data_IF_562684673263
#
_entry.id   IF_562684673263
#
_cell.length_a   1.000
_cell.length_b   1.000
_cell.length_c   1.000
_cell.angle_alpha   90.00
_cell.angle_beta   90.00
_cell.angle_gamma   90.00
#
_symmetry.space_group_name_H-M   'P 1'
#
loop_
_entity.id
_entity.type
_entity.pdbx_description
1 polymer ?
#
# COMPACT_ATOMS: atom_id res chain seq x y z
N UNK A 1 -4.86 -20.03 23.72
CA UNK A 1 -5.20 -20.43 22.25
C UNK A 1 -5.14 -19.28 21.60
N UNK A 2 -4.45 -18.98 20.46
CA UNK A 2 -4.69 -18.15 19.57
C UNK A 2 -6.27 -18.20 19.18
N UNK A 3 -7.09 -16.94 18.84
CA UNK A 3 -8.07 -17.11 18.57
C UNK A 3 -7.80 -15.94 17.17
N UNK A 4 -9.06 -15.73 16.21
CA UNK A 4 -9.05 -14.70 15.37
C UNK A 4 -9.52 -13.43 15.88
N UNK A 5 -9.60 -13.28 16.81
CA UNK A 5 -10.12 -12.21 17.45
C UNK A 5 -9.10 -11.54 18.09
N UNK A 6 -8.11 -12.21 19.13
CA UNK A 6 -6.60 -11.99 19.30
C UNK A 6 -5.95 -11.50 18.21
N UNK A 7 -5.68 -11.98 17.22
CA UNK A 7 -5.16 -11.40 16.17
C UNK A 7 -5.85 -10.09 15.68
N UNK A 8 -7.10 -9.96 15.73
CA UNK A 8 -7.47 -8.66 15.18
C UNK A 8 -7.17 -7.60 16.12
N UNK A 9 -7.15 -7.86 17.47
CA UNK A 9 -6.43 -6.97 18.52
C UNK A 9 -4.93 -6.68 18.81
N UNK A 10 -4.59 -7.79 18.05
CA UNK A 10 -3.10 -7.41 18.09
C UNK A 10 -2.51 -6.22 17.02
N UNK A 11 -3.55 -6.78 16.08
CA UNK A 11 -3.33 -5.64 14.59
C UNK A 11 -3.51 -4.37 14.89
N UNK A 12 -5.05 -4.09 15.71
CA UNK A 12 -5.31 -2.94 16.03
C UNK A 12 -4.42 -2.09 16.97
N UNK A 13 -4.00 -2.51 18.09
CA UNK A 13 -2.75 -2.28 18.83
C UNK A 13 -1.59 -1.40 17.82
N UNK A 14 -1.32 -2.77 17.23
CA UNK A 14 0.48 -2.56 16.47
C UNK A 14 -0.46 -0.99 15.07
N UNK A 15 -1.29 -0.99 14.87
CA UNK A 15 -1.76 -0.14 13.91
C UNK A 15 -1.87 1.50 15.03
N UNK A 16 -2.47 1.43 15.81
CA UNK A 16 -2.74 3.00 16.73
C UNK A 16 -0.89 2.94 16.94
N UNK A 17 0.29 2.41 17.22
CA UNK A 17 1.29 2.85 17.83
C UNK A 17 2.02 3.12 17.01
N UNK A 18 1.85 2.69 16.06
CA UNK A 18 2.50 2.48 14.35
C UNK A 18 2.23 3.62 13.70
N UNK A 19 0.91 4.68 13.83
CA UNK A 19 -0.08 5.80 13.37
C UNK A 19 -0.84 5.02 11.87
N UNK A 20 -1.05 4.02 12.10
CA UNK A 20 -1.44 2.95 10.64
C UNK A 20 -0.38 2.68 9.88
N UNK A 21 1.12 2.51 10.18
CA UNK A 21 2.17 2.18 9.43
C UNK A 21 2.77 0.52 9.92
N UNK A 22 1.95 0.15 9.75
CA UNK A 22 2.25 -1.48 9.96
C UNK A 22 2.59 -2.02 8.94
N UNK A 23 3.89 -2.65 9.19
CA UNK A 23 4.85 -3.54 7.95
C UNK A 23 4.95 -5.15 8.63
N UNK A 24 4.68 -5.76 7.86
CA UNK A 24 4.54 -7.34 8.47
C UNK A 24 5.76 -7.56 8.70
N UNK A 25 6.67 -7.03 7.91
CA UNK A 25 8.57 -6.96 7.92
C UNK A 25 9.12 -6.82 9.74
N UNK A 26 8.34 -5.64 9.68
CA UNK A 26 8.80 -5.23 11.63
C UNK A 26 8.02 -5.42 12.31
N UNK A 27 7.21 -6.39 12.03
CA UNK A 27 5.88 -6.58 13.18
C UNK A 27 6.18 -7.96 13.23
N UNK A 28 6.75 -9.55 13.74
CA UNK A 28 6.59 -10.76 13.26
C UNK A 28 5.85 -11.07 14.18
N UNK A 29 5.49 -10.79 15.54
CA UNK A 29 4.54 -10.59 15.97
C UNK A 29 3.19 -11.04 15.63
N UNK A 30 2.47 -10.09 14.84
CA UNK A 30 1.46 -10.99 13.65
C UNK A 30 1.49 -11.61 13.24
N UNK A 31 3.01 -11.86 12.31
CA UNK A 31 3.20 -12.71 11.93
C UNK A 31 3.08 -14.47 11.98
N UNK A 32 3.89 -14.61 13.33
CA UNK A 32 3.70 -15.50 14.30
C UNK A 32 2.42 -15.98 14.79
N UNK A 33 1.59 -15.02 15.46
CA UNK A 33 -0.13 -15.19 15.58
C UNK A 33 -0.74 -15.71 14.41
N UNK A 34 -0.64 -15.07 13.36
CA UNK A 34 -0.99 -15.54 11.75
C UNK A 34 -0.98 -16.72 11.44
N UNK A 35 0.42 -17.21 11.74
CA UNK A 35 1.13 -18.69 11.49
C UNK A 35 0.34 -19.56 12.70
N UNK A 36 0.29 -19.60 13.46
CA UNK A 36 -0.56 -20.37 14.59
C UNK A 36 -1.79 -20.57 14.80
N UNK A 37 -2.36 -19.54 13.90
CA UNK A 37 -3.79 -19.89 13.01
C UNK A 37 -4.08 -20.26 11.91
N UNK A 38 -3.09 -20.77 11.13
CA UNK A 38 -3.19 -21.35 9.91
C UNK A 38 -3.26 -20.25 8.85
N UNK A 39 -3.09 -18.74 9.38
CA UNK A 39 -3.47 -17.88 8.08
C UNK A 39 -2.21 -17.64 7.39
N UNK A 40 -1.82 -17.36 6.05
CA UNK A 40 -0.69 -17.30 5.27
C UNK A 40 -0.08 -15.54 5.47
N UNK A 41 0.39 -15.35 5.26
CA UNK A 41 0.87 -13.53 5.00
C UNK A 41 0.30 -13.11 4.31
N UNK A 42 0.14 -13.04 3.02
CA UNK A 42 -0.82 -12.54 2.57
C UNK A 42 -2.24 -12.53 2.59
N UNK A 43 -2.91 -13.33 3.42
CA UNK A 43 -4.47 -13.18 3.99
C UNK A 43 -3.78 -11.98 5.77
N UNK A 44 -2.55 -12.07 6.05
CA UNK A 44 -2.47 -11.22 7.02
C UNK A 44 -2.34 -9.50 6.32
N UNK A 45 -2.11 -9.51 4.95
CA UNK A 45 -2.04 -8.22 4.94
C UNK A 45 -3.08 -7.46 4.80
N UNK A 46 -4.29 -8.64 4.38
CA UNK A 46 -5.75 -8.01 4.05
C UNK A 46 -6.53 -7.83 5.74
N UNK A 47 -6.59 -8.48 6.17
CA UNK A 47 -6.52 -8.41 8.30
C UNK A 47 -6.30 -6.94 8.07
N UNK A 48 -4.93 -6.84 8.28
CA UNK A 48 -4.34 -5.40 8.45
C UNK A 48 -5.11 -4.28 8.11
N UNK A 49 -5.64 -4.55 6.53
CA UNK A 49 -6.39 -3.53 5.96
C UNK A 49 -7.76 -3.37 6.41
N UNK A 50 -8.53 -4.55 7.09
CA UNK A 50 -9.72 -4.34 7.48
C UNK A 50 -10.00 -3.94 8.91
N UNK A 51 -8.90 -4.50 9.27
CA UNK A 51 -9.02 -3.83 10.76
C UNK A 51 -8.69 -2.49 10.76
N UNK A 52 -7.40 -1.91 10.00
CA UNK A 52 -7.47 -0.17 9.57
C UNK A 52 -8.38 0.30 9.57
N UNK A 53 -9.34 0.10 8.86
CA UNK A 53 -10.94 0.31 8.40
C UNK A 53 -11.86 0.56 9.80
N UNK A 54 -11.98 -0.27 10.24
CA UNK A 54 -12.13 -0.32 12.06
C UNK A 54 -11.92 1.08 12.72
N UNK A 55 -10.57 2.07 12.32
CA UNK A 55 -10.33 2.69 13.35
C UNK A 55 -10.63 3.66 13.23
N UNK A 56 -11.51 4.64 14.06
CA UNK A 56 -11.81 5.82 14.09
C UNK A 56 -10.60 6.93 14.16
N UNK A 57 -10.14 7.37 13.16
CA UNK A 57 -8.40 7.94 13.31
C UNK A 57 -9.17 9.05 14.24
N UNK A 58 -10.05 10.14 13.99
CA UNK A 58 -10.31 10.72 14.39
C UNK A 58 -10.29 11.19 15.58
N UNK A 59 -11.10 10.23 16.78
CA UNK A 59 -11.26 9.84 17.83
C UNK A 59 -9.89 9.34 18.64
N UNK A 60 -8.55 8.62 17.70
CA UNK A 60 -7.60 8.18 18.25
C UNK A 60 -6.84 9.40 18.44
N UNK A 61 -6.74 10.14 17.55
CA UNK A 61 -5.91 11.70 17.39
C UNK A 61 -6.56 12.35 18.78
N UNK A 62 -7.88 12.72 19.12
CA UNK A 62 -8.43 13.24 20.03
C UNK A 62 -7.88 12.63 21.60
N UNK A 63 -7.72 11.32 21.93
CA UNK A 63 -7.11 10.84 23.01
C UNK A 63 -6.10 11.13 22.89
N UNK A 64 -5.62 11.05 22.22
CA UNK A 64 -3.47 11.49 22.35
C UNK A 64 -3.30 12.80 22.57
N UNK A 65 -4.14 13.67 22.11
CA UNK A 65 -4.26 15.01 22.75
C UNK A 65 -4.46 15.32 23.77
N UNK A 66 -5.76 14.85 24.61
CA UNK A 66 -6.31 14.35 25.39
C UNK A 66 -5.00 14.31 26.57
N UNK A 67 -4.58 13.06 26.13
CA UNK A 67 -3.36 12.53 27.09
C UNK A 67 -2.01 13.64 26.98
N UNK A 68 -1.99 14.11 26.21
CA UNK A 68 -0.49 15.02 25.98
C UNK A 68 -1.04 16.60 26.64
N UNK A 69 -2.38 16.54 26.53
CA UNK A 69 -2.99 18.14 27.32
C UNK A 69 -2.71 17.62 29.11
N UNK A 70 -3.10 16.46 29.07
CA UNK A 70 -3.09 15.69 30.91
C UNK A 70 -1.25 15.55 31.36
N UNK A 71 -0.81 14.95 30.48
CA UNK A 71 0.80 14.89 30.70
C UNK A 71 1.12 16.46 30.87
N UNK A 72 0.65 17.57 30.40
CA UNK A 72 1.57 18.61 30.39
C UNK A 72 0.99 19.48 31.62
N UNK A 73 -0.42 19.43 31.64
CA UNK A 73 -0.84 19.56 33.26
C UNK A 73 -0.18 18.78 34.56
N UNK A 74 0.19 18.26 34.27
CA UNK A 74 0.76 17.12 35.25
C UNK A 74 2.07 17.62 35.61
N UNK A 75 2.92 17.75 34.40
CA UNK A 75 4.10 18.51 34.33
C UNK A 75 4.03 20.15 34.96
N UNK A 76 3.17 20.69 34.69
CA UNK A 76 3.21 21.90 34.98
C UNK A 76 2.44 22.29 36.73
N UNK A 77 2.21 21.09 36.58
CA UNK A 77 1.05 20.98 38.20
C UNK A 77 2.99 20.56 39.36
N UNK A 78 3.58 19.89 38.70
CA UNK A 78 5.05 19.25 39.59
C UNK A 78 5.71 20.75 39.57
N UNK A 79 5.62 21.49 39.37
CA UNK A 79 6.68 23.03 38.70
C UNK A 79 6.39 23.85 40.19
N UNK A 80 6.00 23.17 41.25
CA UNK A 80 5.75 23.97 42.29
C UNK A 80 6.13 22.68 43.70
N UNK A 81 6.96 22.42 43.47
CA UNK A 81 7.63 21.99 44.71
C UNK A 81 9.08 20.92 44.37
N UNK A 82 10.27 21.10 45.05
CA UNK A 82 11.46 20.19 45.38
C UNK A 82 12.09 20.32 44.15
N UNK A 83 13.11 21.22 44.06
CA UNK A 83 14.74 21.21 43.84
C UNK A 83 15.41 19.68 43.58
N UNK A 84 15.51 19.15 42.78
CA UNK A 84 16.86 17.97 42.68
C UNK A 84 17.42 17.92 41.14
N UNK A 85 18.47 18.54 41.04
CA UNK A 85 19.22 18.68 39.85
C UNK A 85 18.88 16.93 39.37
N UNK A 86 19.10 17.10 37.64
CA UNK A 86 19.60 16.19 37.26
C UNK A 86 20.85 16.45 36.61
N UNK A 87 21.96 15.20 36.98
CA UNK A 87 23.73 15.47 36.42
C UNK A 87 23.08 15.42 34.60
N UNK A 88 23.22 16.01 33.96
CA UNK A 88 23.29 15.91 32.57
C UNK A 88 25.22 16.08 32.29
N UNK A 89 26.13 14.94 32.05
CA UNK A 89 27.01 14.50 31.22
C UNK A 89 27.16 15.57 29.77
N UNK A 90 27.33 16.54 29.68
CA UNK A 90 27.29 17.08 28.56
C UNK A 90 28.75 16.88 28.10
N UNK A 91 29.37 16.65 27.16
CA UNK A 91 30.59 16.55 26.54
C UNK A 91 30.56 17.39 25.53
N UNK A 92 31.38 18.18 25.30
CA UNK A 92 32.02 19.86 24.40
C UNK A 92 33.03 19.23 23.18
N UNK A 93 32.80 19.50 22.09
CA UNK A 93 33.38 19.20 21.16
C UNK A 93 35.05 20.35 20.93
N UNK A 94 36.35 19.57 21.37
CA UNK A 94 37.60 20.49 21.34
C UNK A 94 37.71 21.31 20.08
N UNK A 95 37.11 21.03 18.38
CA UNK A 95 37.80 21.68 18.15
C UNK A 95 36.06 22.54 17.41
N UNK A 96 34.87 22.74 18.06
CA UNK A 96 34.29 23.63 17.67
C UNK A 96 33.35 24.37 19.09
N UNK A 97 33.58 23.43 20.36
CA UNK A 97 32.98 23.93 21.29
C UNK A 97 31.43 24.22 21.49
N UNK A 98 30.74 22.98 20.46
CA UNK A 98 29.41 22.94 20.26
C UNK A 98 29.37 21.48 21.44
N UNK A 99 27.93 21.42 22.20
CA UNK A 99 27.14 20.97 22.65
C UNK A 99 26.73 19.46 22.13
N UNK A 100 27.12 18.24 22.71
CA UNK A 100 26.51 17.07 22.03
C UNK A 100 25.77 16.45 23.37
N UNK A 101 24.36 16.84 22.97
CA UNK A 101 23.61 16.02 23.68
C UNK A 101 23.14 14.58 23.34
N UNK A 102 23.61 13.46 23.52
CA UNK A 102 22.95 12.47 23.97
C UNK A 102 24.35 11.31 23.59
N UNK A 103 24.65 10.24 24.57
CA UNK A 103 24.98 9.02 24.19
C UNK A 103 25.01 8.88 22.95
N UNK A 104 26.62 8.01 22.53
CA UNK A 104 26.48 7.09 20.98
C UNK A 104 26.60 8.02 20.02
N UNK A 105 27.50 9.11 19.79
CA UNK A 105 28.13 9.29 18.24
C UNK A 105 29.44 9.61 18.84
N UNK A 106 30.22 8.66 17.62
CA UNK A 106 31.72 8.93 17.43
C UNK A 106 32.20 9.90 16.20
N UNK A 107 30.98 11.01 16.10
CA UNK A 107 31.59 12.25 15.08
C UNK A 107 30.78 13.03 15.90
N UNK A 108 31.35 14.46 15.34
CA UNK A 108 30.72 15.78 15.58
C UNK A 108 29.67 16.09 14.63
N UNK A 109 28.50 16.15 15.11
CA UNK A 109 27.17 16.59 13.62
C UNK A 109 27.58 17.69 13.52
N UNK A 110 27.99 18.74 13.66
CA UNK A 110 28.14 20.54 12.93
C UNK A 110 29.40 20.29 12.01
N UNK A 111 30.45 19.59 12.75
CA UNK A 111 31.93 20.01 12.37
C UNK A 111 32.82 18.56 11.33
N UNK A 112 31.46 17.48 11.40
CA UNK A 112 32.15 16.63 10.92
C UNK A 112 33.74 15.46 11.73
N UNK A 113 33.83 16.45 12.39
CA UNK A 113 35.39 15.64 13.58
C UNK A 113 35.23 14.17 13.99
N UNK A 114 35.57 12.95 13.65
CA UNK A 114 35.73 11.87 14.93
C UNK A 114 36.18 12.41 16.02
N UNK A 115 35.58 11.86 17.27
CA UNK A 115 36.04 11.87 18.21
C UNK A 115 36.29 10.33 19.39
N UNK A 116 37.77 10.45 18.83
CA UNK A 116 38.54 9.22 19.15
C UNK A 116 38.35 9.03 20.87
N UNK A 117 38.27 7.69 20.87
CA UNK A 117 38.27 7.20 22.61
C UNK A 117 39.55 6.83 23.12
N UNK A 118 39.83 7.48 24.27
CA UNK A 118 41.63 7.21 24.42
C UNK A 118 41.49 6.07 24.93
N UNK A 119 43.11 5.59 24.61
CA UNK A 119 43.49 4.15 25.18
C UNK A 119 43.96 3.78 26.44
N UNK A 120 43.18 2.47 26.36
CA UNK A 120 42.94 1.80 27.28
C UNK A 120 44.73 0.98 27.74
N UNK A 121 44.84 1.43 29.13
CA UNK A 121 46.40 1.09 29.67
C UNK A 121 47.07 -0.06 29.98
N UNK A 122 48.13 -0.35 29.72
CA UNK A 122 49.02 -1.12 30.17
C UNK A 122 48.83 -1.77 31.40
N UNK A 123 49.23 -2.90 32.23
CA UNK A 123 49.83 -2.86 33.44
C UNK A 123 51.37 -2.91 33.36
N UNK A 124 51.82 -2.50 34.12
CA UNK A 124 53.62 -2.76 34.09
C UNK A 124 53.95 -3.41 35.30
N UNK A 125 55.16 -4.53 34.87
CA UNK A 125 55.41 -5.35 35.64
C UNK A 125 57.34 -4.57 35.77
N UNK A 126 57.73 -5.27 36.84
CA UNK A 126 59.21 -4.57 37.17
C UNK A 126 60.51 -5.57 36.80
N UNK A 127 61.29 -5.60 36.67
CA UNK A 127 62.90 -5.83 36.09
C UNK A 127 63.16 -6.87 37.33
N UNK A 128 63.98 -8.04 36.76
CA UNK A 128 65.65 -8.62 37.20
C UNK A 128 65.40 -9.61 38.39
N UNK A 129 66.23 -10.66 38.21
CA UNK A 129 67.69 -10.41 37.69
C UNK A 129 67.86 -11.70 36.51
N UNK A 130 68.74 -11.21 36.18
CA UNK A 130 70.07 -12.50 34.77
C UNK A 130 70.25 -13.42 36.06
N UNK A 131 70.25 -14.68 35.13
CA UNK A 131 71.39 -15.86 35.64
C UNK A 131 71.91 -16.40 34.30
N UNK A 132 73.04 -15.87 33.67
CA UNK A 132 73.59 -16.66 32.39
C UNK A 132 74.11 -18.06 33.33
N UNK A 133 73.36 -19.50 32.50
CA UNK A 133 73.80 -20.04 32.13
C UNK A 133 73.83 -21.46 31.10
N UNK A 134 74.88 -21.27 30.16
CA UNK A 134 75.22 -22.14 29.40
C UNK A 134 74.33 -23.51 28.65
N UNK A 135 74.15 -22.86 27.39
CA UNK A 135 74.54 -24.19 25.90
C UNK A 135 74.08 -25.69 26.14
N UNK A 136 72.82 -25.63 25.13
CA UNK A 136 73.11 -26.73 24.35
C UNK A 136 72.35 -26.59 23.08
N UNK A 137 73.01 -26.43 22.22
CA UNK A 137 72.56 -26.38 20.27
C UNK A 137 71.78 -27.83 20.16
N UNK A 138 70.77 -28.32 20.07
CA UNK A 138 70.59 -28.91 19.59
C UNK A 138 69.10 -28.62 18.28
N UNK A 139 69.12 -28.58 17.30
CA UNK A 139 68.18 -28.46 16.28
C UNK A 139 67.74 -28.99 15.59
N UNK A 140 66.18 -28.72 16.08
CA UNK A 140 64.82 -29.39 15.52
C UNK A 140 64.56 -28.67 14.10
N UNK A 141 64.04 -29.62 13.10
CA UNK A 141 63.81 -28.96 12.01
C UNK A 141 62.39 -28.00 12.04
N UNK A 142 62.35 -27.08 11.29
CA UNK A 142 61.07 -26.24 10.90
C UNK A 142 59.98 -26.86 10.50
N UNK A 143 59.25 -27.24 11.32
CA UNK A 143 58.21 -27.21 11.19
C UNK A 143 57.28 -26.16 10.10
N UNK A 144 57.30 -26.29 8.50
CA UNK A 144 56.12 -25.36 7.53
C UNK A 144 54.96 -25.74 8.24
N UNK A 145 54.34 -24.43 8.28
CA UNK A 145 53.17 -23.80 8.84
C UNK A 145 52.87 -23.29 7.46
N UNK A 146 52.14 -24.64 6.60
CA UNK A 146 51.62 -23.91 5.65
C UNK A 146 50.31 -23.28 5.63
N UNK A 147 50.70 -21.85 5.45
CA UNK A 147 49.52 -20.76 6.16
C UNK A 147 48.34 -20.86 4.68
N UNK A 148 47.27 -21.05 5.95
CA UNK A 148 46.01 -21.42 5.49
C UNK A 148 45.49 -19.84 4.81
N UNK A 149 46.10 -19.11 4.82
CA UNK A 149 46.30 -17.35 3.86
C UNK A 149 45.40 -17.83 2.64
N UNK A 150 45.75 -18.77 1.67
CA UNK A 150 45.11 -18.55 0.03
C UNK A 150 43.57 -19.78 0.55
N UNK A 151 43.37 -19.94 1.45
CA UNK A 151 42.03 -20.66 1.62
C UNK A 151 41.18 -19.08 2.30
N UNK A 152 41.65 -18.68 3.58
CA UNK A 152 40.87 -17.09 3.62
C UNK A 152 40.75 -16.28 2.70
N UNK A 153 41.87 -15.85 1.59
CA UNK A 153 41.64 -15.20 0.64
C UNK A 153 40.78 -15.47 -0.25
N UNK A 154 40.65 -17.10 -0.93
CA UNK A 154 39.24 -17.89 -1.52
C UNK A 154 38.11 -17.34 -1.20
N UNK A 155 37.96 -17.62 0.32
CA UNK A 155 36.59 -17.26 1.18
C UNK A 155 36.33 -16.23 0.95
N UNK A 156 36.89 -15.02 1.34
CA UNK A 156 36.79 -13.68 0.67
C UNK A 156 36.54 -13.46 -0.19
N UNK A 157 37.34 -13.49 -1.14
CA UNK A 157 36.44 -13.03 -2.74
C UNK A 157 35.49 -13.87 -2.80
N UNK A 158 34.83 -14.94 -2.40
CA UNK A 158 33.58 -15.95 -2.62
C UNK A 158 32.55 -14.70 -2.06
N UNK A 159 32.84 -14.56 -0.74
CA UNK A 159 31.94 -13.78 0.15
C UNK A 159 31.57 -12.26 -0.74
N UNK A 160 32.98 -11.44 -0.89
CA UNK A 160 32.76 -10.26 -1.75
C UNK A 160 32.01 -10.42 -3.31
N UNK A 161 32.39 -11.70 -3.99
CA UNK A 161 31.10 -11.53 -5.22
C UNK A 161 30.06 -11.76 -4.75
N UNK A 162 29.78 -12.21 -3.65
CA UNK A 162 28.13 -12.30 -3.73
C UNK A 162 27.56 -11.15 -2.93
N UNK A 163 28.24 -10.34 -1.97
CA UNK A 163 28.16 -9.31 -1.73
C UNK A 163 27.38 -8.10 -2.65
N UNK A 164 28.49 -7.99 -3.60
CA UNK A 164 28.25 -7.50 -5.05
C UNK A 164 27.71 -8.09 -5.80
N UNK A 165 27.28 -9.03 -6.17
CA UNK A 165 26.22 -9.84 -6.51
C UNK A 165 24.66 -9.04 -6.14
N UNK A 166 24.66 -9.31 -4.65
CA UNK A 166 23.32 -8.92 -3.97
C UNK A 166 23.16 -7.33 -4.07
N UNK A 167 24.48 -6.29 -4.19
CA UNK A 167 23.88 -4.91 -3.96
C UNK A 167 23.62 -4.40 -5.43
N UNK A 168 24.51 -4.80 -6.40
CA UNK A 168 24.26 -4.80 -7.79
C UNK A 168 22.87 -5.21 -8.76
N UNK A 169 22.33 -6.26 -8.25
CA UNK A 169 21.16 -7.28 -8.75
C UNK A 169 20.28 -7.85 -8.39
N UNK A 170 20.88 -8.36 -7.15
CA UNK A 170 19.78 -9.20 -5.68
C UNK A 170 18.94 -8.31 -5.23
N UNK A 171 18.89 -6.85 -4.78
CA UNK A 171 18.42 -6.56 -4.01
C UNK A 171 17.34 -5.68 -4.99
N UNK A 172 17.22 -5.00 -6.15
CA UNK A 172 16.12 -5.20 -7.39
C UNK A 172 15.71 -6.29 -7.40
N UNK A 173 15.96 -6.95 -7.45
CA UNK A 173 15.28 -8.46 -8.40
C UNK A 173 14.54 -8.70 -6.92
N UNK A 174 15.23 -8.85 -5.19
CA UNK A 174 14.33 -9.09 -4.33
C UNK A 174 12.86 -8.26 -3.98
N UNK A 175 13.24 -7.04 -4.56
CA UNK A 175 12.46 -5.80 -3.71
C UNK A 175 11.04 -6.23 -5.26
N UNK A 176 11.97 -6.04 -6.39
CA UNK A 176 10.17 -6.71 -7.36
C UNK A 176 9.61 -7.56 -7.57
N UNK A 177 10.40 -8.92 -6.71
CA UNK A 177 9.44 -9.94 -6.26
C UNK A 177 8.77 -9.84 -5.30
N UNK A 178 9.16 -9.33 -4.08
CA UNK A 178 8.49 -8.92 -3.19
C UNK A 178 7.18 -7.67 -3.11
N UNK A 179 7.25 -7.10 -4.65
CA UNK A 179 6.60 -5.85 -4.34
C UNK A 179 4.66 -6.73 -4.68
N UNK A 180 4.20 -5.21 -4.30
CA UNK A 180 2.26 -5.97 -4.84
C UNK A 180 2.22 -5.50 -6.04
N UNK A 181 1.65 -6.80 -6.53
CA UNK A 181 1.00 -6.57 -8.08
C UNK A 181 -0.32 -5.86 -8.26
N UNK A 182 -0.35 -4.98 -8.69
CA UNK A 182 -1.75 -4.22 -9.05
C UNK A 182 -2.09 -3.69 -10.53
N UNK A 183 -2.97 -3.33 -10.29
CA UNK A 183 -3.69 -3.20 -12.66
C UNK A 183 -4.28 -2.30 -12.40
N UNK A 184 -3.95 -1.30 -13.25
CA UNK A 184 -4.62 0.00 -13.54
C UNK A 184 -5.91 -0.41 -14.30
N UNK A 185 -6.69 0.01 -13.61
CA UNK A 185 -8.35 0.33 -14.60
C UNK A 185 -8.67 1.55 -14.60
N UNK A 186 -7.92 2.60 -15.08
CA UNK A 186 -7.69 4.00 -15.38
C UNK A 186 -7.95 3.42 -16.85
N UNK A 187 -8.66 4.20 -18.15
CA UNK A 187 -7.57 4.47 -19.31
C UNK A 187 -6.23 4.68 -19.98
N UNK A 188 -6.34 5.99 -18.90
CA UNK A 188 -4.64 6.52 -18.81
C UNK A 188 -4.34 6.82 -17.29
N UNK A 189 -3.18 6.43 -16.26
CA UNK A 189 -2.91 6.76 -15.44
C UNK A 189 -1.47 7.69 -15.43
N UNK A 190 -1.67 9.02 -15.25
CA UNK A 190 -0.23 9.35 -15.10
C UNK A 190 0.62 8.36 -13.99
N UNK A 191 1.71 8.43 -14.73
CA UNK A 191 3.20 8.18 -13.99
C UNK A 191 4.19 9.37 -13.69
N UNK A 192 4.54 9.84 -12.08
CA UNK A 192 5.17 10.86 -11.95
C UNK A 192 6.46 10.45 -11.66
N UNK A 193 7.31 11.31 -11.53
CA UNK A 193 8.98 11.47 -11.18
C UNK A 193 8.52 12.23 -9.33
N UNK A 194 7.79 12.39 -9.48
CA UNK A 194 7.66 12.92 -7.72
C UNK A 194 5.79 12.55 -7.24
N UNK A 195 5.85 13.00 -5.88
CA UNK A 195 4.23 12.34 -5.29
C UNK A 195 4.09 14.02 -4.96
N UNK A 196 4.14 15.23 -6.26
CA UNK A 196 3.85 16.59 -6.56
C UNK A 196 2.52 16.44 -6.96
N UNK A 197 1.53 16.76 -6.86
CA UNK A 197 0.67 17.48 -7.68
C UNK A 197 0.28 18.82 -8.11
N UNK A 198 -0.05 17.99 -9.25
CA UNK A 198 -0.60 19.29 -10.21
C UNK A 198 0.12 20.29 -11.73
N UNK A 199 1.35 19.69 -11.78
CA UNK A 199 1.87 20.04 -13.21
C UNK A 199 1.92 19.03 -14.53
N UNK A 200 1.96 19.28 -15.61
CA UNK A 200 2.92 18.18 -16.63
C UNK A 200 4.35 17.92 -16.20
N UNK A 201 4.78 19.01 -16.12
CA UNK A 201 6.36 18.67 -15.73
C UNK A 201 7.15 17.51 -14.99
N UNK A 202 6.45 16.46 -14.17
CA UNK A 202 6.64 15.86 -13.37
C UNK A 202 5.98 13.98 -13.74
N UNK A 203 5.05 14.92 -14.97
CA UNK A 203 4.84 13.39 -15.57
C UNK A 203 6.24 13.02 -16.70
N UNK A 204 6.05 11.26 -16.10
CA UNK A 204 7.14 10.57 -16.42
C UNK A 204 6.40 9.87 -17.86
N UNK A 205 5.06 9.57 -17.86
CA UNK A 205 4.41 8.44 -18.30
C UNK A 205 2.83 8.35 -18.01
N UNK A 206 2.60 7.61 -19.10
CA UNK A 206 0.99 7.05 -18.93
C UNK A 206 1.06 5.46 -18.49
N UNK A 207 0.20 5.14 -17.65
CA UNK A 207 0.04 3.84 -17.11
C UNK A 207 -1.33 3.59 -18.20
N UNK A 208 -1.30 2.63 -19.10
CA UNK A 208 -2.24 1.88 -19.93
C UNK A 208 -3.41 1.14 -18.92
N UNK A 209 -4.64 1.31 -19.31
CA UNK A 209 -5.70 -0.19 -18.99
C UNK A 209 -4.99 -1.38 -19.00
N UNK A 210 -4.77 -1.76 -17.36
CA UNK A 210 -4.50 -3.46 -17.93
C UNK A 210 -3.05 -3.90 -17.32
N UNK A 211 -2.41 -2.68 -17.37
CA UNK A 211 -1.27 -2.60 -17.13
C UNK A 211 -0.91 -2.95 -15.77
N UNK A 212 -0.07 -4.03 -15.00
CA UNK A 212 0.42 -4.57 -14.40
C UNK A 212 1.28 -3.58 -13.97
N UNK A 213 1.53 -2.93 -12.65
CA UNK A 213 2.25 -2.42 -11.89
C UNK A 213 2.79 -2.75 -10.40
N UNK A 214 4.09 -3.24 -10.32
CA UNK A 214 4.68 -3.30 -9.11
C UNK A 214 4.37 -2.27 -8.06
N UNK A 215 3.98 -2.30 -6.89
CA UNK A 215 4.15 -1.12 -6.16
C UNK A 215 4.69 -1.68 -4.81
N UNK A 216 5.17 -0.45 -4.17
CA UNK A 216 6.46 -0.80 -3.36
C UNK A 216 6.06 -0.49 -1.97
N UNK A 217 5.09 0.63 -1.97
CA UNK A 217 4.10 1.08 -0.50
C UNK A 217 3.19 1.13 -0.55
N UNK A 218 2.52 1.62 0.51
CA UNK A 218 0.92 2.06 0.63
C UNK A 218 0.77 2.87 0.83
N UNK A 219 0.86 4.01 -0.02
CA UNK A 219 0.51 5.67 0.18
C UNK A 219 -0.53 5.76 -0.07
N UNK A 220 -1.25 7.01 0.74
CA UNK A 220 -2.76 7.04 0.65
C UNK A 220 -3.00 7.97 -0.77
N UNK A 221 -2.52 8.77 -1.49
CA UNK A 221 -2.27 9.87 -2.32
C UNK A 221 -1.54 9.45 -3.42
N UNK A 222 -0.06 8.91 -3.14
CA UNK A 222 0.60 8.51 -3.91
C UNK A 222 1.50 7.06 -3.17
N UNK A 223 1.49 6.10 -4.56
CA UNK A 223 2.38 5.24 -4.30
C UNK A 223 3.67 4.93 -5.26
N UNK A 224 4.70 4.51 -4.72
CA UNK A 224 5.42 4.14 -5.39
C UNK A 224 5.65 3.04 -5.98
N UNK A 225 5.95 3.06 -7.52
CA UNK A 225 5.69 2.17 -8.15
C UNK A 225 6.66 2.00 -9.61
N UNK A 226 6.84 0.94 -10.09
CA UNK A 226 7.45 0.55 -11.05
C UNK A 226 7.00 -0.20 -12.46
N UNK A 227 6.52 0.09 -13.27
CA UNK A 227 6.05 -0.07 -14.81
C UNK A 227 7.03 -0.79 -15.80
N UNK A 228 6.89 -1.53 -16.36
CA UNK A 228 8.43 -1.99 -17.48
C UNK A 228 9.77 -1.71 -17.23
N UNK A 229 10.19 -1.71 -15.78
CA UNK A 229 11.20 -1.38 -15.55
C UNK A 229 11.67 0.39 -14.88
N UNK A 230 10.51 1.31 -15.24
CA UNK A 230 10.64 2.38 -14.87
C UNK A 230 9.98 2.61 -13.70
N UNK A 231 10.54 3.12 -12.53
CA UNK A 231 9.87 3.81 -11.58
C UNK A 231 9.53 4.88 -11.43
N UNK A 232 8.64 5.29 -10.28
CA UNK A 232 7.53 6.21 -10.16
C UNK A 232 6.76 6.29 -9.21
N UNK A 233 5.68 7.60 -9.35
CA UNK A 233 4.49 7.51 -8.53
C UNK A 233 3.12 7.89 -9.30
N UNK A 234 2.51 7.42 -8.82
CA UNK A 234 1.16 6.85 -9.67
C UNK A 234 -0.21 6.91 -8.14
N UNK A 235 -1.20 7.35 -8.62
CA UNK A 235 -2.19 7.53 -7.84
C UNK A 235 -2.82 6.05 -7.33
N UNK A 236 -3.01 5.41 -5.95
CA UNK A 236 -3.42 4.45 -5.84
C UNK A 236 -4.76 4.32 -6.19
N UNK A 237 -5.94 5.40 -6.40
CA UNK A 237 -7.07 5.52 -6.41
C UNK A 237 -7.78 5.07 -8.06
N UNK A 238 -6.07 4.73 -8.46
CA UNK A 238 -6.97 4.07 -9.98
C UNK A 238 -6.19 2.97 -10.45
N UNK A 239 -5.81 2.20 -9.41
CA UNK A 239 -5.22 0.66 -9.15
C UNK A 239 -5.99 -0.28 -8.75
N UNK A 240 -6.31 -1.52 -9.09
CA UNK A 240 -6.50 -2.58 -8.01
C UNK A 240 -5.87 -3.96 -8.14
N UNK A 241 -6.08 -4.17 -7.18
CA UNK A 241 -5.35 -5.91 -6.61
C UNK A 241 -6.25 -6.70 -8.13
N UNK A 242 -5.30 -8.10 -8.20
CA UNK A 242 -5.70 -8.68 -9.14
C UNK A 242 -7.47 -9.27 -9.73
N UNK A 243 -7.37 -9.54 -8.43
CA UNK A 243 -8.72 -10.33 -8.39
C UNK A 243 -10.13 -8.98 -9.03
N UNK A 244 -9.65 -8.21 -8.12
CA UNK A 244 -11.12 -6.83 -8.22
C UNK A 244 -10.60 -6.50 -9.79
N UNK A 245 -9.91 -6.61 -10.31
CA UNK A 245 -9.26 -5.83 -11.97
C UNK A 245 -9.69 -7.27 -12.88
N UNK A 246 -9.76 -8.79 -12.16
CA UNK A 246 -10.57 -9.96 -13.23
C UNK A 246 -12.21 -9.39 -13.38
N UNK A 247 -12.75 -8.94 -11.50
CA UNK A 247 -14.27 -8.86 -11.16
C UNK A 247 -14.69 -8.08 -12.34
N UNK A 248 -14.07 -6.51 -11.98
CA UNK A 248 -14.46 -5.46 -13.19
C UNK A 248 -14.24 -6.40 -14.48
N UNK A 249 -13.56 -6.96 -15.44
CA UNK A 249 -13.56 -6.84 -16.53
C UNK A 249 -14.44 -8.11 -16.69
N UNK A 250 -15.07 -8.55 -16.13
CA UNK A 250 -15.64 -10.29 -16.31
C UNK A 250 -17.09 -9.20 -16.35
N UNK A 251 -17.39 -8.18 -15.51
CA UNK A 251 -18.87 -7.27 -15.43
C UNK A 251 -18.80 -6.50 -17.12
N UNK A 252 -17.65 -6.02 -17.69
CA UNK A 252 -17.15 -5.34 -18.44
C UNK A 252 -17.52 -6.23 -19.67
N UNK A 253 -18.20 -6.69 -20.91
CA UNK A 253 -18.06 -7.73 -21.30
C UNK A 253 -17.30 -7.50 -22.59
N UNK A 254 -17.01 -6.40 -22.91
CA UNK A 254 -16.32 -6.37 -24.37
C UNK A 254 -14.95 -4.74 -24.11
N UNK A 255 -13.97 -4.64 -25.04
CA UNK A 255 -13.39 -3.23 -25.01
C UNK A 255 -14.19 -2.35 -25.64
N UNK A 256 -14.97 -2.25 -26.09
CA UNK A 256 -16.15 -1.45 -26.43
C UNK A 256 -17.26 -1.11 -25.39
N UNK A 257 -17.65 -1.97 -24.35
CA UNK A 257 -18.21 -1.77 -23.25
C UNK A 257 -17.09 -0.58 -22.02
N UNK A 258 -15.74 -1.18 -22.31
CA UNK A 258 -14.84 -0.93 -21.27
C UNK A 258 -14.25 0.57 -21.99
N UNK A 259 -14.63 1.20 -23.18
CA UNK A 259 -14.56 2.45 -23.58
C UNK A 259 -15.60 2.93 -23.69
N UNK A 260 -16.75 2.58 -23.45
CA UNK A 260 -18.14 3.59 -22.76
C UNK A 260 -18.04 4.32 -22.02
N UNK A 261 -17.30 3.01 -20.42
CA UNK A 261 -17.39 3.64 -19.39
C UNK A 261 -15.81 3.82 -18.78
N UNK A 262 -15.65 4.94 -19.58
CA UNK A 262 -13.90 5.34 -19.57
C UNK A 262 -13.66 6.20 -18.43
N UNK A 263 -14.41 6.35 -17.28
CA UNK A 263 -14.02 7.03 -15.85
C UNK A 263 -14.51 5.92 -14.72
N UNK A 264 -12.87 6.05 -14.26
CA UNK A 264 -12.93 4.99 -13.11
C UNK A 264 -13.99 5.06 -11.84
N UNK A 265 -14.86 6.14 -11.85
CA UNK A 265 -16.00 6.12 -11.19
C UNK A 265 -17.15 5.10 -11.01
N UNK A 266 -17.27 5.23 -12.52
CA UNK A 266 -18.23 4.52 -13.14
C UNK A 266 -18.01 2.85 -12.87
N UNK A 267 -17.07 2.00 -13.45
CA UNK A 267 -16.23 0.89 -12.72
C UNK A 267 -16.74 0.60 -11.32
N UNK A 268 -16.04 1.51 -10.66
CA UNK A 268 -16.54 1.18 -9.26
C UNK A 268 -17.88 1.08 -8.74
N UNK A 269 -18.57 1.82 -9.33
CA UNK A 269 -20.20 1.71 -8.96
C UNK A 269 -20.40 0.36 -9.42
N UNK A 270 -19.93 -0.06 -10.47
CA UNK A 270 -20.81 -1.67 -11.10
C UNK A 270 -20.12 -2.47 -10.47
N UNK A 271 -18.69 -2.53 -10.11
CA UNK A 271 -17.95 -3.66 -9.11
C UNK A 271 -18.30 -3.42 -7.97
N UNK A 272 -19.17 -2.20 -7.47
CA UNK A 272 -19.77 -2.16 -5.76
C UNK A 272 -20.96 -3.12 -5.98
N UNK A 273 -21.84 -2.50 -6.88
CA UNK A 273 -23.22 -3.12 -7.26
C UNK A 273 -23.06 -4.35 -7.54
N UNK A 274 -22.46 -4.90 -8.04
CA UNK A 274 -22.14 -6.44 -8.20
C UNK A 274 -21.85 -7.31 -6.95
N UNK A 275 -21.01 -6.59 -5.90
CA UNK A 275 -20.72 -7.34 -4.96
C UNK A 275 -21.79 -7.32 -3.72
N UNK A 276 -22.74 -5.98 -3.72
CA UNK A 276 -23.63 -5.95 -2.79
C UNK A 276 -24.80 -6.81 -2.79
N UNK A 277 -24.79 -6.99 -4.28
CA UNK A 277 -26.13 -7.93 -5.06
C UNK A 277 -25.53 -9.09 -5.18
N UNK A 278 -24.52 -9.61 -4.47
CA UNK A 278 -24.09 -10.97 -4.74
C UNK A 278 -24.06 -11.42 -6.66
N UNK A 279 -23.80 -10.79 -7.64
CA UNK A 279 -23.61 -10.90 -9.28
C UNK A 279 -22.50 -10.84 -9.76
N UNK A 280 -21.83 -12.22 -10.03
CA UNK A 280 -20.58 -11.84 -11.13
C UNK A 280 -20.76 -11.33 -12.78
N UNK A 281 -19.39 -10.51 -13.17
CA UNK A 281 -19.55 -10.99 -14.53
C UNK A 281 -19.35 -12.21 -15.09
N UNK A 282 -19.36 -12.46 -16.30
CA UNK A 282 -18.74 -13.90 -16.75
C UNK A 282 -17.13 -14.26 -16.64
N UNK A 283 -16.83 -15.20 -16.36
CA UNK A 283 -15.63 -15.61 -15.83
C UNK A 283 -15.44 -17.34 -16.21
N UNK A 284 -14.14 -17.58 -16.53
CA UNK A 284 -14.21 -19.23 -16.75
C UNK A 284 -13.76 -19.57 -15.64
N UNK A 285 -14.13 -21.23 -15.81
CA UNK A 285 -14.09 -22.12 -14.49
C UNK A 285 -12.80 -21.57 -13.48
N UNK A 286 -11.63 -21.33 -14.24
CA UNK A 286 -10.03 -21.33 -13.62
C UNK A 286 -10.39 -19.49 -12.56
N UNK A 287 -10.43 -18.95 -13.57
CA UNK A 287 -10.73 -17.52 -12.79
C UNK A 287 -11.53 -17.51 -12.19
N UNK A 288 -12.71 -18.28 -11.89
CA UNK A 288 -13.81 -17.97 -10.74
C UNK A 288 -13.02 -19.00 -9.34
N UNK A 289 -12.28 -19.93 -10.05
CA UNK A 289 -11.53 -20.51 -8.59
C UNK A 289 -10.47 -19.48 -8.01
N UNK A 290 -9.42 -18.91 -9.10
CA UNK A 290 -9.15 -17.86 -8.70
C UNK A 290 -9.28 -16.71 -7.90
N UNK A 291 -10.52 -15.80 -8.16
CA UNK A 291 -11.13 -15.21 -7.46
C UNK A 291 -12.19 -15.32 -6.33
N UNK A 292 -12.71 -16.41 -6.34
CA UNK A 292 -13.80 -16.70 -5.06
C UNK A 292 -13.46 -17.71 -4.49
N UNK A 293 -12.23 -18.72 -5.20
CA UNK A 293 -11.82 -19.97 -4.25
C UNK A 293 -12.52 -21.18 -4.96
N UNK A 294 -13.29 -20.62 -5.30
CA UNK A 294 -14.37 -22.04 -5.60
C UNK A 294 -15.11 -21.49 -7.05
N UNK A 295 -16.02 -22.50 -7.61
CA UNK A 295 -16.90 -21.99 -8.86
C UNK A 295 -18.13 -21.81 -8.16
N UNK A 296 -18.82 -20.37 -8.48
CA UNK A 296 -20.32 -19.96 -8.22
C UNK A 296 -20.87 -20.68 -9.02
N UNK A 297 -22.75 -20.71 -8.23
CA UNK A 297 -23.65 -20.65 -8.87
C UNK A 297 -24.32 -19.35 -9.02
N UNK A 298 -23.41 -18.41 -8.83
CA UNK A 298 -24.20 -17.14 -8.51
C UNK A 298 -24.19 -16.55 -10.11
N UNK A 299 -25.45 -15.43 -9.91
CA UNK A 299 -26.22 -14.90 -11.46
C UNK A 299 -25.05 -14.41 -12.47
N UNK A 300 -24.74 -14.36 -13.53
CA UNK A 300 -24.04 -13.72 -14.40
C UNK A 300 -24.61 -12.93 -15.14
N UNK A 301 -24.20 -11.36 -14.81
CA UNK A 301 -24.72 -10.30 -15.12
C UNK A 301 -23.76 -9.68 -15.63
N UNK A 302 -23.94 -8.92 -17.28
CA UNK A 302 -22.38 -7.97 -18.04
C UNK A 302 -23.44 -6.91 -18.62
N UNK A 303 -22.36 -6.01 -18.00
CA UNK A 303 -22.67 -4.66 -19.39
C UNK A 303 -22.31 -5.10 -20.59
N UNK A 304 -23.19 -4.59 -21.87
CA UNK A 304 -22.63 -4.87 -22.95
C UNK A 304 -22.79 -3.05 -23.41
N UNK A 305 -22.01 -2.68 -24.13
CA UNK A 305 -22.27 -1.15 -24.43
C UNK A 305 -21.04 -0.97 -26.09
N UNK A 306 -21.33 -0.13 -26.83
CA UNK A 306 -20.55 0.62 -28.15
C UNK A 306 -19.78 1.66 -27.65
N UNK A 307 -18.57 1.12 -27.99
CA UNK A 307 -18.06 2.34 -27.97
C UNK A 307 -18.60 3.76 -28.02
N UNK A 308 -17.93 4.73 -27.46
CA UNK A 308 -18.13 6.27 -27.01
C UNK A 308 -18.88 6.43 -28.92
N UNK A 309 -19.94 6.73 -29.11
CA UNK A 309 -20.43 7.27 -30.21
C UNK A 309 -21.64 8.68 -30.08
N UNK A 310 -21.98 9.01 -30.60
CA UNK A 310 -22.88 10.46 -30.32
C UNK A 310 -24.48 9.58 -30.62
N UNK A 311 -24.71 8.23 -30.77
CA UNK A 311 -25.55 7.74 -31.14
C UNK A 311 -26.22 7.34 -28.80
N UNK A 312 -27.43 6.63 -29.00
CA UNK A 312 -28.10 6.23 -27.97
C UNK A 312 -27.21 4.82 -27.91
N UNK A 313 -26.92 4.32 -26.23
CA UNK A 313 -25.97 3.38 -25.56
C UNK A 313 -26.82 2.48 -25.14
N UNK A 314 -26.32 1.74 -24.48
CA UNK A 314 -26.49 0.80 -22.76
C UNK A 314 -26.51 1.61 -21.62
N UNK A 315 -25.48 2.81 -22.09
CA UNK A 315 -24.90 3.68 -20.93
C UNK A 315 -25.27 4.76 -21.47
N UNK A 316 -25.95 5.84 -20.55
CA UNK A 316 -26.44 7.44 -20.45
C UNK A 316 -25.28 7.98 -19.35
N UNK A 317 -24.73 9.18 -19.59
CA UNK A 317 -24.67 9.94 -18.80
C UNK A 317 -25.38 11.78 -18.82
N UNK A 318 -25.43 12.05 -17.51
CA UNK A 318 -26.08 13.47 -17.50
C UNK A 318 -25.54 14.03 -16.30
N UNK A 319 -25.61 15.43 -15.84
CA UNK A 319 -25.45 16.28 -14.87
C UNK A 319 -26.57 16.78 -14.03
N UNK A 320 -28.04 16.17 -14.33
CA UNK A 320 -29.22 16.29 -13.90
C UNK A 320 -29.54 16.14 -12.73
N UNK A 321 -29.09 14.76 -12.02
CA UNK A 321 -30.01 14.72 -10.68
C UNK A 321 -29.42 15.53 -10.06
N UNK A 322 -28.82 15.79 -9.38
CA UNK A 322 -28.36 17.25 -8.85
C UNK A 322 -27.34 18.65 -9.66
N UNK A 323 -28.29 19.92 -9.63
CA UNK A 323 -27.21 20.45 -10.73
C UNK A 323 -26.22 21.34 -10.14
N UNK A 324 -25.98 20.96 -8.79
CA UNK A 324 -25.07 21.31 -7.76
C UNK A 324 -23.66 20.13 -7.81
N UNK A 325 -23.96 18.81 -8.31
CA UNK A 325 -22.96 18.28 -8.50
C UNK A 325 -22.03 18.07 -9.30
N UNK A 326 -20.64 18.09 -8.70
CA UNK A 326 -19.20 18.18 -9.35
C UNK A 326 -19.26 17.29 -10.69
N UNK A 327 -19.48 15.48 -10.41
CA UNK A 327 -20.17 14.73 -11.18
C UNK A 327 -21.00 14.39 -12.55
N UNK A 328 -20.87 13.70 -13.26
CA UNK A 328 -21.88 13.52 -14.26
C UNK A 328 -22.67 12.00 -13.61
N UNK A 329 -23.90 11.63 -13.47
CA UNK A 329 -24.65 10.64 -13.11
C UNK A 329 -24.38 9.42 -14.36
N UNK A 330 -24.58 8.45 -13.74
CA UNK A 330 -24.42 7.80 -14.42
C UNK A 330 -25.53 6.35 -14.17
N UNK A 331 -26.01 6.10 -16.18
CA UNK A 331 -27.11 5.07 -15.92
C UNK A 331 -26.66 4.21 -16.75
N UNK A 332 -26.62 3.08 -16.78
CA UNK A 332 -26.18 1.76 -17.49
C UNK A 332 -27.42 0.34 -17.74
N UNK A 333 -27.70 -0.25 -19.02
CA UNK A 333 -28.30 -1.04 -18.65
C UNK A 333 -27.85 -3.05 -18.29
N UNK A 334 -27.58 -3.35 -17.60
CA UNK A 334 -26.94 -4.95 -17.52
C UNK A 334 -27.67 -6.10 -18.23
N UNK A 335 -27.34 -7.32 -18.56
CA UNK A 335 -28.02 -8.30 -18.54
C UNK A 335 -27.85 -9.46 -18.20
N UNK A 336 -28.70 -10.17 -17.68
CA UNK A 336 -28.58 -11.58 -17.67
C UNK A 336 -28.02 -12.59 -18.23
N UNK A 337 -26.97 -13.28 -18.20
CA UNK A 337 -26.62 -14.16 -19.93
C UNK A 337 -27.17 -15.62 -20.44
N UNK A 338 -28.35 -15.57 -18.93
CA UNK A 338 -28.83 -16.95 -18.91
C UNK A 338 -29.95 -17.01 -19.49
N UNK A 339 -30.86 -15.99 -18.56
CA UNK A 339 -32.29 -15.81 -18.69
C UNK A 339 -32.40 -14.32 -19.99
N UNK A 340 -31.32 -13.54 -20.23
CA UNK A 340 -31.60 -12.02 -21.19
C UNK A 340 -32.16 -11.44 -20.98
N UNK A 341 -32.69 -11.44 -19.50
CA UNK A 341 -33.22 -10.36 -18.31
C UNK A 341 -32.67 -9.18 -18.90
N UNK A 342 -33.16 -7.92 -18.40
CA UNK A 342 -32.08 -6.71 -18.47
C UNK A 342 -32.63 -5.70 -17.03
N UNK A 343 -31.56 -5.27 -16.96
CA UNK A 343 -31.81 -4.35 -15.50
C UNK A 343 -31.01 -2.86 -15.95
N UNK A 344 -31.69 -1.61 -15.64
CA UNK A 344 -31.55 -0.42 -15.83
C UNK A 344 -30.73 -0.05 -13.98
N UNK A 345 -29.72 0.53 -14.21
CA UNK A 345 -29.25 0.96 -13.20
C UNK A 345 -28.59 2.42 -13.24
N UNK A 346 -29.45 3.52 -12.00
CA UNK A 346 -28.81 4.92 -12.27
C UNK A 346 -28.01 4.98 -11.00
N UNK A 347 -27.09 5.43 -11.09
CA UNK A 347 -25.95 6.10 -10.19
C UNK A 347 -26.13 8.03 -10.07
N UNK A 348 -25.87 8.49 -8.94
CA UNK A 348 -25.11 9.49 -8.60
C UNK A 348 -24.24 9.50 -8.09
N UNK A 349 -22.68 10.27 -7.92
CA UNK A 349 -21.43 10.33 -6.68
C UNK A 349 -21.70 11.76 -6.34
N UNK A 350 -21.16 11.40 -5.33
CA UNK A 350 -21.19 12.85 -4.05
C UNK A 350 -19.41 13.53 -4.54
N UNK A 351 -19.26 14.25 -3.64
CA UNK A 351 -17.83 15.41 -4.11
C UNK A 351 -16.53 14.51 -3.67
N UNK A 352 -16.34 13.07 -3.20
CA UNK A 352 -15.46 11.89 -3.19
C UNK A 352 -15.51 11.31 -3.86
N UNK A 353 -16.66 11.60 -5.27
CA UNK A 353 -16.25 9.99 -6.27
C UNK A 353 -16.94 8.61 -5.70
N UNK A 354 -17.87 8.66 -4.84
CA UNK A 354 -18.34 7.59 -4.10
C UNK A 354 -19.40 7.47 -5.11
N UNK A 355 -20.08 6.19 -5.27
CA UNK A 355 -21.32 6.05 -6.28
C UNK A 355 -22.48 5.91 -5.06
N UNK A 356 -23.84 6.43 -5.61
CA UNK A 356 -25.05 6.25 -4.78
C UNK A 356 -26.05 5.51 -6.11
N UNK A 357 -26.31 4.35 -5.49
CA UNK A 357 -27.37 4.33 -6.53
C UNK A 357 -29.01 4.94 -6.12
N UNK A 358 -29.36 5.59 -7.03
CA UNK A 358 -30.25 6.35 -7.03
C UNK A 358 -31.63 5.64 -7.57
N UNK A 359 -31.59 4.60 -8.67
CA UNK A 359 -32.19 3.82 -8.97
C UNK A 359 -32.40 2.38 -9.68
N UNK A 360 -33.22 1.36 -9.34
CA UNK A 360 -32.81 0.21 -10.09
C UNK A 360 -34.33 -0.26 -10.97
N UNK A 361 -34.44 -0.37 -11.94
CA UNK A 361 -35.67 -1.20 -12.88
C UNK A 361 -35.47 -2.07 -13.68
N UNK A 362 -36.67 -2.73 -13.94
CA UNK A 362 -36.67 -3.47 -15.47
C UNK A 362 -36.12 -3.18 -16.54
N UNK A 363 -35.49 -3.38 -17.45
CA UNK A 363 -35.18 -2.72 -19.17
C UNK A 363 -35.71 -3.20 -19.99
N UNK A 364 -36.58 -2.85 -20.71
CA UNK A 364 -37.19 -3.64 -22.15
C UNK A 364 -36.03 -4.43 -22.36
N UNK A 365 -36.54 -5.55 -23.40
CA UNK A 365 -36.04 -6.58 -24.18
C UNK A 365 -34.41 -6.36 -24.59
N UNK A 366 -34.80 -5.09 -25.29
CA UNK A 366 -33.85 -4.76 -26.26
C UNK A 366 -33.94 -3.05 -26.71
N UNK A 367 -32.95 -2.55 -26.97
CA UNK A 367 -32.92 -1.38 -26.86
C UNK A 367 -31.91 -0.46 -26.29
N UNK A 368 -31.72 1.06 -26.18
CA UNK A 368 -30.83 1.56 -25.70
C UNK A 368 -31.15 2.70 -25.17
N UNK A 369 -30.43 3.43 -23.82
CA UNK A 369 -30.90 4.19 -22.97
C UNK A 369 -30.90 5.87 -24.12
N UNK A 370 -32.20 6.44 -24.19
CA UNK A 370 -31.96 7.56 -24.91
C UNK A 370 -32.01 8.61 -24.17
N UNK A 371 -32.63 8.81 -22.95
CA UNK A 371 -32.85 10.00 -21.88
C UNK A 371 -32.86 9.27 -20.73
N UNK A 372 -32.94 9.80 -19.77
CA UNK A 372 -33.22 9.98 -18.18
C UNK A 372 -33.77 10.99 -18.12
N UNK A 373 -35.30 11.04 -17.28
CA UNK A 373 -35.60 12.33 -17.20
C UNK A 373 -35.85 12.57 -15.51
N UNK A 374 -35.79 13.82 -14.72
CA UNK A 374 -35.37 14.06 -13.93
C UNK A 374 -36.22 14.49 -13.21
N UNK A 375 -37.58 14.22 -12.48
CA UNK A 375 -38.86 15.17 -12.10
C UNK A 375 -38.28 15.65 -10.72
N UNK A 376 -38.40 16.59 -9.91
CA UNK A 376 -38.27 17.05 -8.39
C UNK A 376 -40.11 17.46 -8.33
N UNK A 377 -40.25 16.68 -7.01
CA UNK A 377 -41.55 17.04 -6.35
C UNK A 377 -41.03 18.44 -5.67
N UNK A 378 -42.03 18.85 -4.89
CA UNK A 378 -42.16 19.93 -4.36
C UNK A 378 -41.56 19.91 -2.93
N UNK A 379 -41.22 18.50 -2.64
CA UNK A 379 -40.37 18.78 -1.52
C UNK A 379 -38.82 18.22 -1.71
N UNK A 380 -38.22 18.25 -2.78
CA UNK A 380 -37.62 18.30 -3.29
C UNK A 380 -36.53 16.87 -3.87
N UNK A 381 -37.50 15.67 -3.36
CA UNK A 381 -37.36 14.28 -4.09
C UNK A 381 -37.24 14.34 -5.29
N UNK A 382 -36.44 13.03 -5.38
CA UNK A 382 -36.29 13.44 -7.24
C UNK A 382 -36.96 11.95 -7.52
N UNK A 383 -37.35 11.70 -8.77
CA UNK A 383 -37.79 10.52 -9.39
C UNK A 383 -37.09 10.65 -10.94
N UNK A 384 -36.70 9.69 -10.86
CA UNK A 384 -36.09 9.41 -12.31
C UNK A 384 -36.66 8.57 -13.35
N UNK A 385 -36.71 8.91 -14.62
CA UNK A 385 -37.73 7.68 -15.31
C UNK A 385 -36.82 8.00 -16.48
N UNK A 386 -36.63 6.86 -16.62
CA UNK A 386 -35.36 5.82 -18.09
C UNK A 386 -36.33 6.15 -19.28
N UNK A 387 -35.69 6.95 -20.51
CA UNK A 387 -36.53 6.54 -21.42
C UNK A 387 -35.54 5.63 -22.77
N UNK A 388 -36.21 5.02 -23.52
CA UNK A 388 -35.34 4.30 -24.21
C UNK A 388 -35.70 4.28 -25.51
N UNK A 389 -34.81 3.95 -26.86
CA UNK A 389 -34.89 3.60 -28.02
C UNK A 389 -34.50 2.68 -28.42
N UNK A 390 -34.96 2.09 -29.81
CA UNK A 390 -34.80 0.94 -30.66
C UNK A 390 -33.48 1.24 -31.79
N UNK A 391 -33.17 2.62 -31.75
CA UNK A 391 -32.36 2.91 -32.92
C UNK A 391 -30.58 3.51 -31.92
#
# INVERSE_FOLDING_TARGET
METVEGLNQLIHRRLIEKNGNVKLTENNDIVEYGKALGIPESQLIFKIIDVTETIDWAEVEKKKQQEKTSREEILNSTATSANTKPTTNIVYCTNCNAANEKGVANFCEECGSELKPEPQSQPVYVPEPVYEQNRYVETEPEASSRSKAPIFIGIFSVIAVLVLGYFFWGKDYLRDKNATRMYSFANSLALRSSPAGGGDYNMIGNIPYGSEVLVYDNGVDWVNCKLDGQEGYASPKYLLNKMDFQELNAILADVDTRTAVSQTRFKKALLNYFRDNNLIGKMDVEMQKEVYGTVTTREVWQLFAKAETNNSNTVYFSKKSKQSSKFNDFACIIKNNTTNERKILIFSFDDNESPKLEAEDAAPANGYIANVQYDYDSYGNISLTPMYTSW
#
